data_IF_588439533906
#
_entry.id   IF_588439533906
#
_cell.length_a   1.000
_cell.length_b   1.000
_cell.length_c   1.000
_cell.angle_alpha   90.00
_cell.angle_beta   90.00
_cell.angle_gamma   90.00
#
_symmetry.space_group_name_H-M   'P 1'
#
loop_
_entity.id
_entity.type
_entity.pdbx_description
1 polymer ?
#
# COMPACT_ATOMS: atom_id res chain seq x y z
N UNK A 1 -21.42 0.69 12.81
CA UNK A 1 -19.86 1.71 12.67
C UNK A 1 -20.10 2.40 11.17
N UNK A 2 -20.30 3.57 10.58
CA UNK A 2 -20.57 3.71 9.30
C UNK A 2 -18.92 4.01 8.70
N UNK A 3 -18.94 3.31 8.07
CA UNK A 3 -17.47 3.33 7.27
C UNK A 3 -17.29 4.66 6.66
N UNK A 4 -16.94 5.72 7.29
CA UNK A 4 -16.60 6.71 6.42
C UNK A 4 -16.49 6.32 5.12
N UNK A 5 -16.87 6.94 4.23
CA UNK A 5 -16.25 6.81 2.44
C UNK A 5 -14.94 7.36 2.62
N UNK A 6 -13.70 6.68 2.65
CA UNK A 6 -12.31 6.35 2.30
C UNK A 6 -11.86 7.51 1.34
N UNK A 7 -11.79 8.58 1.11
CA UNK A 7 -11.40 9.56 -0.12
C UNK A 7 -9.91 8.97 -0.35
N UNK A 8 -9.78 9.25 -1.65
CA UNK A 8 -8.70 8.98 -2.25
C UNK A 8 -7.97 10.18 -2.79
N UNK A 9 -6.72 10.35 -2.52
CA UNK A 9 -5.67 11.21 -3.09
C UNK A 9 -5.64 11.11 -4.37
N UNK A 10 -5.53 11.83 -5.53
CA UNK A 10 -4.55 11.86 -6.58
C UNK A 10 -3.05 11.27 -6.49
N UNK A 11 -2.98 10.46 -7.51
CA UNK A 11 -1.65 10.48 -7.84
C UNK A 11 -0.30 11.57 -7.67
N UNK A 12 -0.77 12.28 -8.82
CA UNK A 12 0.04 13.54 -8.31
C UNK A 12 0.19 14.33 -7.36
N UNK A 13 -1.27 14.16 -6.64
CA UNK A 13 -0.49 14.84 -4.86
C UNK A 13 0.30 14.24 -3.99
N UNK A 14 -0.33 12.66 -4.51
CA UNK A 14 0.37 11.81 -3.97
C UNK A 14 2.22 11.85 -4.06
N UNK A 15 2.53 11.36 -5.30
CA UNK A 15 4.04 11.90 -5.66
C UNK A 15 4.57 13.91 -5.17
N UNK A 16 3.67 14.42 -4.88
CA UNK A 16 4.15 15.81 -4.58
C UNK A 16 4.48 15.98 -3.10
N UNK A 17 3.57 15.44 -2.10
CA UNK A 17 3.15 15.26 -0.39
C UNK A 17 4.54 14.10 -0.55
N UNK A 18 5.23 13.24 -1.22
CA UNK A 18 6.23 12.22 -0.97
C UNK A 18 7.42 13.35 -1.01
N UNK A 19 7.27 14.05 -1.95
CA UNK A 19 8.77 14.85 -2.51
C UNK A 19 9.12 15.68 -1.78
N UNK A 20 7.91 16.26 -1.31
CA UNK A 20 7.96 17.47 -0.44
C UNK A 20 8.32 17.12 1.56
N UNK A 21 8.52 15.69 1.36
CA UNK A 21 9.04 15.00 3.48
C UNK A 21 10.49 15.41 3.17
N UNK A 22 11.42 15.90 3.83
CA UNK A 22 12.73 16.37 4.11
C UNK A 22 13.66 15.38 5.04
N UNK A 23 12.57 14.59 5.94
CA UNK A 23 13.31 13.38 6.89
C UNK A 23 12.70 11.87 5.88
N UNK A 24 13.83 11.78 5.64
CA UNK A 24 14.50 10.57 4.42
C UNK A 24 13.16 9.25 5.19
N UNK A 25 13.33 9.26 6.62
CA UNK A 25 12.39 7.84 7.10
C UNK A 25 11.13 7.90 6.95
N UNK A 26 10.61 9.14 7.10
CA UNK A 26 9.61 9.55 7.15
C UNK A 26 8.97 9.77 5.54
N UNK A 27 9.64 9.80 4.72
CA UNK A 27 9.18 10.16 3.38
C UNK A 27 9.33 8.43 2.49
N UNK A 28 10.25 7.63 3.32
CA UNK A 28 10.14 6.49 3.00
C UNK A 28 8.99 5.54 3.35
N UNK A 29 8.89 5.45 4.73
CA UNK A 29 7.26 4.86 5.21
C UNK A 29 6.19 5.49 4.68
N UNK A 30 5.98 6.73 3.86
CA UNK A 30 4.38 7.14 3.61
C UNK A 30 5.07 6.57 1.80
N UNK A 31 5.79 6.63 1.32
CA UNK A 31 6.39 5.76 -0.04
C UNK A 31 5.90 4.35 -0.16
N UNK A 32 6.66 3.98 1.02
CA UNK A 32 6.25 2.09 1.01
C UNK A 32 5.17 1.95 1.41
N UNK A 33 4.45 2.44 2.70
CA UNK A 33 2.73 2.74 2.67
C UNK A 33 1.89 2.59 1.68
N UNK A 34 2.64 3.14 0.68
CA UNK A 34 1.14 3.76 -0.39
C UNK A 34 1.85 3.02 -1.31
N UNK A 35 2.77 2.98 -1.83
CA UNK A 35 3.33 1.77 -2.59
C UNK A 35 3.24 0.08 -2.28
N UNK A 36 2.82 -0.23 -1.04
CA UNK A 36 2.42 -1.78 -0.93
C UNK A 36 1.14 -1.93 -0.54
N UNK A 37 0.21 -0.97 -0.52
CA UNK A 37 -1.07 -0.39 -0.01
C UNK A 37 -1.22 -1.22 1.45
N UNK A 38 -0.22 -1.12 2.09
CA UNK A 38 0.03 -1.40 3.58
C UNK A 38 -0.98 -0.94 4.65
N UNK A 39 -1.21 -1.52 5.38
CA UNK A 39 -1.84 -0.81 6.91
C UNK A 39 -0.51 -0.57 7.59
N UNK A 40 -1.12 0.69 8.39
CA UNK A 40 0.43 0.83 9.43
C UNK A 40 1.05 0.23 10.59
N UNK A 41 0.13 -0.81 10.70
CA UNK A 41 0.64 -1.89 11.63
C UNK A 41 1.27 -2.59 11.09
N UNK A 42 1.35 -3.15 9.90
CA UNK A 42 1.74 -4.17 9.09
C UNK A 42 3.10 -3.58 8.69
N UNK A 43 3.25 -2.70 8.38
CA UNK A 43 4.64 -1.88 8.53
C UNK A 43 5.36 -1.78 9.71
N UNK A 44 5.18 -1.09 10.56
CA UNK A 44 5.62 -1.11 11.93
C UNK A 44 4.81 -1.44 12.95
N UNK A 45 5.78 -1.86 14.31
CA UNK A 45 5.79 -2.55 15.32
C UNK A 45 4.25 -1.76 16.08
N UNK A 46 3.69 -2.85 16.07
CA UNK A 46 2.13 -2.61 16.83
C UNK A 46 1.69 -3.71 17.51
N UNK A 47 1.29 -3.58 18.61
CA UNK A 47 0.55 -4.47 19.69
C UNK A 47 -0.56 -4.48 19.60
N UNK A 48 -1.03 -5.14 18.93
CA UNK A 48 -2.96 -5.80 18.95
C UNK A 48 -3.34 -5.85 20.34
N UNK A 49 -4.55 -5.33 20.10
CA UNK A 49 -5.24 -4.94 21.52
C UNK A 49 -5.58 -6.58 22.11
N UNK A 50 -5.00 -8.06 21.31
CA UNK A 50 -5.73 -9.09 21.68
C UNK A 50 -4.55 -9.68 22.28
N UNK A 51 -3.68 -8.76 22.49
CA UNK A 51 -1.88 -9.38 22.63
C UNK A 51 -0.94 -9.83 21.83
N UNK A 52 -1.38 -9.58 20.49
CA UNK A 52 -0.43 -10.25 19.39
C UNK A 52 0.29 -8.85 18.93
N UNK A 53 1.56 -9.01 19.03
CA UNK A 53 2.75 -7.96 18.62
C UNK A 53 3.28 -8.47 17.56
N UNK A 54 3.08 -7.24 16.18
CA UNK A 54 3.91 -7.78 14.95
C UNK A 54 4.72 -6.80 15.14
N UNK A 55 6.25 -7.33 14.74
CA UNK A 55 7.64 -6.50 14.94
C UNK A 55 7.50 -5.51 13.66
N UNK A 56 6.59 -5.36 13.06
CA UNK A 56 6.47 -4.47 11.59
C UNK A 56 7.68 -5.14 10.20
N UNK A 57 7.93 -4.44 9.66
CA UNK A 57 8.54 -4.82 8.61
C UNK A 57 10.12 -5.22 9.10
N UNK A 58 10.68 -6.03 8.84
CA UNK A 58 12.32 -6.90 9.03
C UNK A 58 13.00 -6.10 7.23
N UNK A 59 14.12 -6.28 7.48
CA UNK A 59 15.08 -6.15 6.19
C UNK A 59 15.25 -7.55 5.91
N UNK A 60 15.09 -8.47 6.41
CA UNK A 60 15.29 -10.15 5.96
C UNK A 60 13.75 -10.63 5.61
N UNK A 61 12.78 -9.67 5.71
CA UNK A 61 11.53 -9.73 4.59
C UNK A 61 11.41 -9.37 3.16
N UNK A 62 12.43 -8.37 3.15
CA UNK A 62 12.85 -7.96 1.63
C UNK A 62 13.67 -8.88 0.79
N UNK A 63 13.18 -9.20 -0.27
CA UNK A 63 13.73 -10.07 -1.45
C UNK A 63 13.87 -8.13 -2.72
N UNK A 64 15.36 -8.56 -3.23
CA UNK A 64 15.38 -7.65 -4.16
C UNK A 64 15.37 -8.32 -5.66
N UNK A 65 14.69 -7.99 -6.50
CA UNK A 65 14.77 -8.69 -7.62
C UNK A 65 14.56 -7.83 -8.86
N UNK A 66 15.86 -7.41 -9.71
CA UNK A 66 15.30 -6.77 -11.01
C UNK A 66 14.88 -5.17 -11.25
N UNK A 67 15.13 -4.78 -10.26
CA UNK A 67 14.34 -3.41 -10.15
C UNK A 67 12.92 -3.34 -8.82
N UNK A 68 12.66 -4.62 -8.62
CA UNK A 68 11.42 -4.88 -8.00
C UNK A 68 11.93 -4.81 -6.35
N UNK A 69 11.60 -4.50 -5.42
CA UNK A 69 11.73 -4.63 -3.71
C UNK A 69 10.48 -5.20 -3.14
N UNK A 70 10.23 -6.87 -3.53
CA UNK A 70 9.27 -7.80 -2.47
C UNK A 70 9.26 -7.47 -1.14
N UNK A 71 8.10 -6.98 -0.71
CA UNK A 71 7.98 -7.02 0.53
C UNK A 71 7.15 -8.07 1.20
N UNK A 72 7.59 -8.87 1.74
CA UNK A 72 6.72 -10.02 2.94
C UNK A 72 6.16 -9.66 4.63
N UNK A 73 4.76 -9.09 4.19
CA UNK A 73 3.89 -8.17 5.30
C UNK A 73 2.84 -9.07 5.49
N UNK A 74 2.42 -8.97 7.44
CA UNK A 74 1.60 -9.78 7.74
C UNK A 74 -0.01 -9.14 7.03
N UNK A 75 -0.93 -10.39 6.87
CA UNK A 75 -1.94 -9.98 6.60
C UNK A 75 -3.16 -10.36 7.49
N UNK A 76 -3.35 -9.55 8.02
CA UNK A 76 -4.36 -9.14 9.11
C UNK A 76 -5.90 -9.14 8.65
N UNK A 77 -6.32 -9.09 7.03
CA UNK A 77 -7.47 -9.97 6.65
C UNK A 77 -8.00 -11.09 6.48
N UNK A 78 -6.62 -12.03 6.14
CA UNK A 78 -6.98 -13.36 5.55
C UNK A 78 -5.64 -14.45 6.32
N UNK A 79 -6.71 -14.96 7.71
CA UNK A 79 -5.96 -16.06 8.74
C UNK A 79 -5.60 -17.10 7.36
N UNK A 80 -6.17 -17.15 6.54
CA UNK A 80 -5.56 -18.55 5.59
C UNK A 80 -4.51 -18.46 4.53
N UNK A 81 -3.97 -16.78 4.63
CA UNK A 81 -3.33 -16.64 4.17
C UNK A 81 -2.33 -14.97 4.52
N UNK A 82 -1.99 -15.82 6.20
CA UNK A 82 -1.37 -14.79 7.04
C UNK A 82 -0.38 -13.88 6.83
N UNK A 83 0.41 -13.96 5.19
CA UNK A 83 1.27 -13.25 4.81
C UNK A 83 0.95 -12.99 2.99
N UNK A 84 1.57 -11.85 2.89
CA UNK A 84 1.10 -11.44 1.54
C UNK A 84 2.76 -10.66 1.11
N UNK A 85 2.96 -10.61 -0.32
CA UNK A 85 3.92 -10.41 -0.92
C UNK A 85 4.02 -9.19 -1.69
N UNK A 86 3.74 -8.11 -1.34
CA UNK A 86 3.60 -6.85 -2.33
C UNK A 86 4.89 -6.30 -2.79
N UNK A 87 5.01 -5.54 -4.20
CA UNK A 87 6.33 -4.91 -4.34
C UNK A 87 6.29 -3.35 -4.49
N UNK A 88 7.60 -2.85 -5.05
CA UNK A 88 7.92 -1.62 -5.16
C UNK A 88 8.80 -2.00 -5.91
N UNK A 89 8.50 -1.15 -7.76
CA UNK A 89 9.13 -1.25 -8.59
C UNK A 89 10.07 -0.10 -9.14
N UNK A 90 10.83 -0.31 -9.69
CA UNK A 90 11.87 1.19 -10.18
C UNK A 90 10.68 1.81 -11.26
N UNK A 91 9.87 1.63 -11.42
CA UNK A 91 9.22 2.18 -12.58
C UNK A 91 8.38 3.52 -11.90
N UNK A 92 8.62 3.72 -11.08
CA UNK A 92 7.53 4.50 -9.83
C UNK A 92 9.32 5.20 -8.98
N UNK A 93 10.06 6.03 -9.95
CA UNK A 93 10.83 6.18 -8.72
C UNK A 93 10.68 6.94 -7.34
N UNK A 94 9.76 7.82 -7.73
CA UNK A 94 9.35 8.33 -6.14
C UNK A 94 9.08 7.81 -5.05
N UNK A 95 8.63 6.33 -5.35
CA UNK A 95 8.20 5.21 -4.21
C UNK A 95 9.76 4.74 -4.03
N UNK A 96 10.40 3.92 -5.13
CA UNK A 96 11.64 3.55 -4.84
C UNK A 96 12.60 3.70 -4.45
N UNK A 97 13.31 4.93 -5.09
CA UNK A 97 14.31 5.60 -4.35
C UNK A 97 14.52 6.42 -3.38
N UNK A 98 13.20 6.82 -1.87
CA UNK A 98 13.20 7.09 -1.05
C UNK A 98 13.52 5.67 -0.15
N UNK A 99 12.61 4.59 -0.29
CA UNK A 99 12.73 3.37 0.34
C UNK A 99 13.94 2.26 0.19
N UNK A 100 14.50 2.47 -1.45
CA UNK A 100 15.84 2.10 -1.39
C UNK A 100 16.97 2.74 -0.50
N UNK A 101 16.98 4.21 -0.19
CA UNK A 101 17.83 5.16 0.17
C UNK A 101 17.90 5.04 1.80
N UNK A 102 16.93 4.75 2.50
CA UNK A 102 16.09 4.05 3.58
C UNK A 102 17.17 2.97 3.66
N UNK A 103 16.74 2.08 3.04
CA UNK A 103 17.43 0.62 3.09
C UNK A 103 18.78 0.44 3.47
N UNK A 104 19.23 1.50 3.14
CA UNK A 104 20.71 1.23 3.53
C UNK A 104 21.48 1.80 4.70
N UNK A 105 20.94 2.84 5.32
CA UNK A 105 20.90 3.25 6.59
C UNK A 105 20.28 2.93 8.19
N UNK A 106 18.98 1.92 7.84
CA UNK A 106 18.17 1.49 8.97
C UNK A 106 18.79 0.42 9.40
N UNK A 107 18.25 -0.17 10.36
CA UNK A 107 18.60 -0.94 11.59
C UNK A 107 17.86 -2.44 10.73
N UNK A 108 17.41 -3.20 11.62
CA UNK A 108 17.22 -5.08 11.19
C UNK A 108 15.08 -4.31 10.82
N UNK A 109 14.76 -3.75 12.15
CA UNK A 109 13.94 -3.15 11.83
C UNK A 109 13.44 -1.83 11.19
N UNK A 110 12.54 -2.03 10.04
CA UNK A 110 12.87 -1.19 8.70
C UNK A 110 12.21 0.13 9.60
N UNK A 111 11.24 0.09 10.29
CA UNK A 111 10.45 1.29 10.49
C UNK A 111 10.66 1.02 12.20
N UNK A 112 11.73 1.41 12.61
CA UNK A 112 11.47 1.58 14.70
C UNK A 112 10.77 2.77 15.23
N UNK A 113 9.37 3.27 14.78
CA UNK A 113 8.52 4.20 15.15
C UNK A 113 6.98 3.65 15.96
N UNK A 114 6.87 4.04 16.87
CA UNK A 114 5.38 3.80 17.48
C UNK A 114 4.35 4.44 16.41
N UNK A 115 3.45 3.60 16.30
CA UNK A 115 2.49 3.61 15.93
C UNK A 115 1.32 5.34 15.80
N UNK A 116 1.22 5.48 17.34
CA UNK A 116 0.68 6.69 17.97
C UNK A 116 1.57 7.79 17.30
N UNK A 117 2.92 7.90 17.26
CA UNK A 117 3.71 8.73 16.36
C UNK A 117 3.77 9.11 15.26
N UNK A 118 3.62 7.58 14.22
CA UNK A 118 3.46 7.69 12.97
C UNK A 118 2.24 8.35 12.74
N UNK A 119 0.72 7.79 13.13
CA UNK A 119 -0.37 8.43 12.74
C UNK A 119 -0.18 10.34 13.22
N UNK A 120 0.29 10.83 14.19
CA UNK A 120 0.48 12.40 14.46
C UNK A 120 1.46 12.89 13.61
N UNK A 121 2.41 12.22 12.74
CA UNK A 121 2.97 12.74 11.80
C UNK A 121 2.40 12.63 10.25
N UNK A 122 1.46 11.83 10.22
CA UNK A 122 0.47 11.11 8.93
C UNK A 122 -0.29 12.78 8.54
N UNK A 123 -0.82 12.81 9.69
CA UNK A 123 -2.16 13.92 9.78
C UNK A 123 -1.47 15.22 9.95
N UNK A 124 -0.04 15.99 9.88
CA UNK A 124 0.55 16.91 9.51
C UNK A 124 1.07 16.86 8.30
N UNK A 125 1.07 15.71 7.64
CA UNK A 125 1.55 15.84 5.90
C UNK A 125 0.34 15.56 5.43
N UNK A 126 -0.42 14.65 5.70
CA UNK A 126 -1.40 14.87 4.76
C UNK A 126 -2.61 16.10 5.06
N UNK A 127 -3.50 16.54 3.74
CA UNK A 127 -4.49 16.97 3.75
C UNK A 127 -5.64 16.94 5.23
N UNK A 128 -5.99 17.63 5.40
CA UNK A 128 -7.37 17.60 6.10
C UNK A 128 -8.35 16.90 6.04
N UNK A 129 -8.86 15.52 6.87
CA UNK A 129 -9.58 14.45 6.54
C UNK A 129 -8.75 13.82 6.10
N UNK A 130 -7.54 13.72 5.80
CA UNK A 130 -7.49 12.28 4.97
C UNK A 130 -6.23 11.98 6.16
N UNK A 131 -6.08 10.58 6.34
CA UNK A 131 -5.20 10.01 7.12
C UNK A 131 -4.46 8.72 6.44
N UNK A 132 -3.77 7.85 7.37
CA UNK A 132 -3.02 6.87 7.17
C UNK A 132 -3.82 5.84 6.18
N UNK A 133 -5.00 5.59 6.77
CA UNK A 133 -5.65 4.84 5.80
C UNK A 133 -6.02 5.18 4.48
N UNK A 134 -6.09 6.85 4.36
CA UNK A 134 -6.43 7.30 2.80
C UNK A 134 -5.19 6.58 1.87
N UNK A 135 -3.93 6.71 2.47
CA UNK A 135 -2.74 6.39 1.31
C UNK A 135 -3.00 4.66 0.83
N UNK A 136 -3.50 3.89 1.92
CA UNK A 136 -3.61 2.37 1.50
C UNK A 136 -4.92 2.97 0.55
N UNK A 137 -5.99 3.28 0.74
CA UNK A 137 -7.11 3.38 -0.16
C UNK A 137 -6.90 4.24 -1.99
N UNK A 138 -5.71 5.37 -1.80
CA UNK A 138 -5.48 5.99 -2.71
C UNK A 138 -4.57 5.30 -3.69
N UNK A 139 -3.80 4.34 -3.09
CA UNK A 139 -3.30 3.24 -3.83
C UNK A 139 -4.18 2.06 -4.53
N UNK A 140 -5.55 2.00 -3.63
CA UNK A 140 -5.83 0.32 -4.53
C UNK A 140 -6.83 1.15 -5.78
N UNK A 141 -7.39 2.51 -5.44
CA UNK A 141 -7.89 3.34 -6.58
C UNK A 141 -6.79 3.53 -7.37
N UNK A 142 -5.79 3.88 -7.35
CA UNK A 142 -5.13 4.21 -9.03
C UNK A 142 -4.48 2.65 -9.15
N UNK A 143 -4.16 1.73 -8.69
CA UNK A 143 -3.64 0.52 -8.76
C UNK A 143 -5.59 0.29 -10.28
N UNK A 144 -6.46 0.45 -9.82
CA UNK A 144 -7.51 0.10 -10.65
C UNK A 144 -7.43 0.90 -12.17
N UNK A 145 -7.64 2.50 -11.51
CA UNK A 145 -8.20 3.19 -12.54
C UNK A 145 -6.90 3.82 -13.43
N UNK A 146 -5.69 4.04 -13.20
CA UNK A 146 -4.34 4.19 -13.66
C UNK A 146 -3.72 3.05 -14.18
N UNK A 147 -3.13 2.05 -13.29
CA UNK A 147 -2.76 0.73 -13.94
C UNK A 147 -3.87 -0.03 -14.54
N UNK A 148 -4.65 -0.09 -14.54
CA UNK A 148 -5.34 -0.87 -14.72
C UNK A 148 -5.92 -2.17 -14.43
N UNK A 149 -5.74 -2.77 -12.91
CA UNK A 149 -5.67 -3.66 -12.13
C UNK A 149 -7.25 -4.53 -11.89
N UNK A 150 -7.21 -5.57 -12.39
CA UNK A 150 -8.95 -5.74 -11.90
C UNK A 150 -9.35 -6.09 -10.29
N UNK A 151 -10.34 -6.98 -9.97
CA UNK A 151 -10.35 -6.71 -8.31
C UNK A 151 -10.09 -7.73 -8.00
N UNK A 152 -9.95 -8.96 -8.63
CA UNK A 152 -8.71 -9.73 -8.61
C UNK A 152 -7.36 -9.44 -8.00
N UNK A 153 -6.76 -9.02 -8.92
CA UNK A 153 -5.56 -8.31 -8.64
C UNK A 153 -5.23 -7.60 -7.78
N UNK A 154 -6.32 -6.59 -7.68
CA UNK A 154 -6.34 -5.86 -6.31
C UNK A 154 -6.72 -6.37 -4.94
N UNK A 155 -7.55 -7.47 -5.19
CA UNK A 155 -7.53 -8.47 -3.88
C UNK A 155 -6.68 -8.85 -3.58
N UNK A 156 -5.29 -9.74 -3.99
CA UNK A 156 -4.63 -10.50 -4.08
C UNK A 156 -3.47 -8.93 -3.15
N UNK A 157 -3.21 -7.92 -4.28
CA UNK A 157 -2.39 -7.22 -3.59
C UNK A 157 -2.57 -6.66 -2.18
N UNK A 158 -3.55 -6.49 -2.01
CA UNK A 158 -4.20 -5.76 -0.34
C UNK A 158 -4.16 -7.31 0.59
N UNK A 159 -4.58 -8.01 -0.04
CA UNK A 159 -4.60 -9.59 1.19
C UNK A 159 -6.00 -9.72 1.32
N UNK A 160 -7.03 -9.06 0.66
CA UNK A 160 -8.50 -9.64 1.12
C UNK A 160 -8.39 -10.98 1.30
N UNK A 161 -9.69 -11.15 2.29
CA UNK A 161 -10.39 -12.77 2.14
C UNK A 161 -11.25 -12.48 1.36
N UNK A 162 -12.55 -11.21 1.28
CA UNK A 162 -13.55 -11.65 -0.28
C UNK A 162 -13.15 -10.28 -1.29
N UNK A 163 -14.23 -10.60 -1.99
CA UNK A 163 -14.30 -9.50 -3.69
C UNK A 163 -15.19 -8.32 -2.77
N UNK A 164 -15.73 -8.55 -2.06
CA UNK A 164 -16.75 -7.60 -1.83
C UNK A 164 -16.03 -6.05 -1.42
N UNK A 165 -15.09 -5.97 -0.36
CA UNK A 165 -14.36 -4.88 -0.36
C UNK A 165 -13.72 -4.53 -1.53
N UNK A 166 -12.75 -5.05 -2.32
CA UNK A 166 -12.19 -5.13 -3.57
C UNK A 166 -13.25 -4.23 -4.60
N UNK A 167 -14.52 -5.06 -4.63
CA UNK A 167 -15.21 -4.47 -6.10
C UNK A 167 -15.60 -2.80 -5.57
N UNK A 168 -15.61 -2.46 -4.49
CA UNK A 168 -15.62 -1.10 -4.81
C UNK A 168 -14.79 -0.11 -5.72
N UNK A 169 -13.74 -0.84 -5.88
CA UNK A 169 -12.47 0.06 -6.49
C UNK A 169 -12.54 -0.65 -8.39
N UNK A 170 -13.57 -0.98 -8.27
CA UNK A 170 -13.61 -1.65 -9.54
C UNK A 170 -15.27 -1.58 -10.26
N UNK A 171 -15.86 -0.63 -10.35
CA UNK A 171 -16.85 -0.50 -10.99
C UNK A 171 -16.83 -0.27 -12.64
N UNK A 172 -16.91 -1.70 -12.80
CA UNK A 172 -17.11 -2.39 -13.96
C UNK A 172 -17.19 -1.07 -15.36
N UNK A 173 -16.01 -1.62 -15.69
CA UNK A 173 -15.49 -0.97 -16.69
C UNK A 173 -16.23 -1.23 -18.26
N UNK A 174 -17.85 -1.02 -18.68
CA UNK A 174 -18.25 -2.04 -19.60
C UNK A 174 -17.67 -1.89 -20.72
N UNK A 175 -16.54 -1.00 -21.17
CA UNK A 175 -15.76 -1.15 -22.58
C UNK A 175 -14.85 -2.01 -22.28
N UNK A 176 -13.89 -2.76 -21.81
CA UNK A 176 -12.97 -4.03 -21.35
C UNK A 176 -14.33 -5.38 -21.23
N UNK A 177 -15.02 -5.48 -20.78
CA UNK A 177 -16.36 -6.66 -21.11
C UNK A 177 -16.11 -6.48 -22.67
N UNK A 178 -17.04 -5.04 -23.07
CA UNK A 178 -17.20 -5.52 -24.77
C UNK A 178 -16.31 -5.79 -25.24
N UNK A 179 -14.86 -5.38 -24.80
CA UNK A 179 -13.58 -6.12 -25.83
C UNK A 179 -13.40 -7.35 -25.86
N UNK A 180 -13.85 -7.85 -24.40
CA UNK A 180 -13.18 -9.68 -24.37
C UNK A 180 -14.34 -10.23 -25.05
N UNK A 181 -15.14 -9.76 -24.96
CA UNK A 181 -16.45 -10.40 -25.63
C UNK A 181 -16.14 -10.53 -26.98
N UNK A 182 -15.65 -9.56 -27.50
CA UNK A 182 -14.81 -9.20 -29.49
C UNK A 182 -14.47 -10.24 -29.38
N UNK A 183 -13.22 -10.63 -28.82
CA UNK A 183 -11.60 -11.06 -28.91
C UNK A 183 -12.31 -12.73 -28.74
N UNK A 184 -12.69 -13.11 -28.20
CA UNK A 184 -13.59 -14.13 -27.67
C UNK A 184 -14.53 -15.00 -28.69
N UNK A 185 -15.32 -14.16 -29.64
CA UNK A 185 -15.77 -14.53 -30.57
C UNK A 185 -14.87 -14.39 -31.98
N UNK A 186 -14.51 -14.04 -32.34
CA UNK A 186 -12.89 -13.42 -32.81
C UNK A 186 -11.72 -14.86 -33.50
N UNK A 187 -11.66 -15.73 -32.10
CA UNK A 187 -10.87 -17.24 -31.99
C UNK A 187 -12.17 -18.25 -32.42
#
# INVERSE_FOLDING_TARGET
MVEEESKALSYGHIQDIINSISDLRLQAIIATQYSLAARAGELIQYQHENGITTQGLLKSNIEKRNGLLICTIPNFKNAKQPFKKPYITKAEPFLYNPFKKWLQVCQEQVFDIKIRRYHKLVSTILPEGYASHSLRHSRATHLAEQFKFNAYEIKQFLGHASLDTSSIYVQQDLSRTANKIKKGVEE
#
